data_IF_284841236390
#
_entry.id   IF_284841236390
#
_cell.length_a   1.000
_cell.length_b   1.000
_cell.length_c   1.000
_cell.angle_alpha   90.00
_cell.angle_beta   90.00
_cell.angle_gamma   90.00
#
_symmetry.space_group_name_H-M   'P 1'
#
loop_
_entity.id
_entity.type
_entity.pdbx_description
1 polymer ?
#
# COMPACT_ATOMS: atom_id res chain seq x y z
N UNK A 1 39.08 -11.22 11.59
CA UNK A 1 38.48 -10.39 11.96
C UNK A 1 37.65 -9.54 11.07
N UNK A 2 36.37 -9.65 10.70
CA UNK A 2 35.94 -9.20 9.36
C UNK A 2 35.61 -7.92 8.80
N UNK A 3 36.96 -6.78 9.55
CA UNK A 3 36.71 -5.45 8.87
C UNK A 3 35.40 -4.78 9.04
N UNK A 4 34.25 -4.72 10.21
CA UNK A 4 32.82 -4.09 10.13
C UNK A 4 33.12 -3.05 10.76
N UNK A 5 34.29 -2.70 11.67
CA UNK A 5 34.37 -1.76 12.48
C UNK A 5 34.25 -0.73 11.87
N UNK A 6 34.97 -0.22 10.94
CA UNK A 6 34.81 1.29 10.36
C UNK A 6 33.52 1.37 9.60
N UNK A 7 32.85 0.35 9.11
CA UNK A 7 31.20 0.21 8.28
C UNK A 7 30.48 0.96 9.75
N UNK A 8 30.79 0.02 10.81
CA UNK A 8 30.31 0.28 12.40
C UNK A 8 30.13 1.99 13.02
N UNK A 9 31.12 2.38 12.78
CA UNK A 9 31.71 3.28 13.44
C UNK A 9 31.35 4.68 12.33
N UNK A 10 31.49 4.64 10.89
CA UNK A 10 31.79 5.31 10.21
C UNK A 10 30.64 5.92 9.79
N UNK A 11 29.50 4.60 9.43
CA UNK A 11 28.47 4.88 8.38
C UNK A 11 26.77 4.36 9.68
N UNK A 12 27.29 3.25 10.56
CA UNK A 12 26.21 3.00 11.13
C UNK A 12 25.80 3.68 12.39
N UNK A 13 26.94 4.04 12.50
CA UNK A 13 26.66 4.82 13.96
C UNK A 13 26.18 6.51 14.03
N UNK A 14 27.01 6.94 12.99
CA UNK A 14 26.87 8.38 12.57
C UNK A 14 25.63 8.30 11.89
N UNK A 15 24.75 7.51 11.06
CA UNK A 15 23.38 7.63 10.55
C UNK A 15 22.50 7.58 11.50
N UNK A 16 22.48 7.30 12.85
CA UNK A 16 21.50 7.09 14.09
C UNK A 16 20.88 8.71 14.31
N UNK A 17 21.86 9.21 14.53
CA UNK A 17 21.10 10.64 15.13
C UNK A 17 20.69 11.30 13.61
N UNK A 18 20.85 10.95 12.70
CA UNK A 18 20.11 11.79 11.12
C UNK A 18 18.74 10.85 11.41
N UNK A 19 18.60 9.71 11.55
CA UNK A 19 17.59 8.72 11.46
C UNK A 19 16.27 9.41 12.47
N UNK A 20 17.06 9.63 14.05
CA UNK A 20 16.40 10.20 15.33
C UNK A 20 15.67 11.39 14.90
N UNK A 21 16.45 12.09 14.12
CA UNK A 21 16.04 13.52 13.70
C UNK A 21 14.77 13.78 12.86
N UNK A 22 15.08 12.96 12.03
CA UNK A 22 13.89 12.48 10.48
C UNK A 22 12.37 12.03 11.66
N UNK A 23 13.15 11.14 12.45
CA UNK A 23 11.61 10.31 12.80
C UNK A 23 10.48 11.43 13.86
N UNK A 24 11.49 12.10 15.01
CA UNK A 24 11.10 12.99 15.66
C UNK A 24 10.14 14.66 14.81
N UNK A 25 11.33 14.83 13.90
CA UNK A 25 10.22 16.00 12.88
C UNK A 25 9.16 15.29 12.45
N UNK A 26 9.06 13.86 11.76
CA UNK A 26 7.33 13.24 11.21
C UNK A 26 7.40 13.94 9.50
N UNK A 27 6.43 14.03 9.49
CA UNK A 27 5.62 14.46 7.88
C UNK A 27 4.46 14.86 8.21
N UNK A 28 3.99 16.04 7.68
CA UNK A 28 2.89 16.77 7.89
C UNK A 28 1.67 16.35 6.38
N UNK A 29 0.70 16.31 6.52
CA UNK A 29 -0.70 15.61 5.97
C UNK A 29 -1.28 16.48 5.62
N UNK A 30 -2.23 16.33 4.46
CA UNK A 30 -3.26 17.40 4.43
C UNK A 30 -4.56 16.12 4.51
N UNK A 31 -4.62 16.27 5.43
CA UNK A 31 -5.98 15.32 6.10
C UNK A 31 -7.33 15.80 5.17
N UNK A 32 -7.98 16.89 5.00
CA UNK A 32 -8.72 17.25 4.03
C UNK A 32 -9.01 16.22 2.72
N UNK A 33 -7.46 16.83 1.62
CA UNK A 33 -7.18 16.01 1.00
C UNK A 33 -7.66 14.48 0.91
N UNK A 34 -7.28 13.53 1.86
CA UNK A 34 -7.28 12.52 1.81
C UNK A 34 -8.70 11.97 2.46
N UNK A 35 -9.46 12.77 3.16
CA UNK A 35 -11.01 12.81 3.33
C UNK A 35 -11.82 12.63 2.22
N UNK A 36 -11.13 13.59 1.42
CA UNK A 36 -12.28 13.78 0.04
C UNK A 36 -11.74 12.67 -1.13
N UNK A 37 -10.94 12.02 -0.75
CA UNK A 37 -10.18 10.62 -1.94
C UNK A 37 -10.43 9.65 -0.65
N UNK A 38 -11.09 9.61 -0.01
CA UNK A 38 -11.16 8.27 0.80
C UNK A 38 -13.21 8.14 0.15
N UNK A 39 -13.45 9.31 0.26
CA UNK A 39 -14.80 9.55 -0.25
C UNK A 39 -14.83 8.79 -2.03
N UNK A 40 -14.07 9.65 -2.78
CA UNK A 40 -14.37 9.27 -4.09
C UNK A 40 -13.68 7.93 -3.82
N UNK A 41 -12.68 7.40 -3.68
CA UNK A 41 -12.46 5.78 -3.59
C UNK A 41 -13.66 4.60 -3.02
N UNK A 42 -14.41 5.09 -1.94
CA UNK A 42 -15.56 5.03 -1.63
C UNK A 42 -16.70 4.34 -2.55
N UNK A 43 -16.78 5.74 -3.47
CA UNK A 43 -18.06 5.33 -4.26
C UNK A 43 -17.41 4.47 -5.85
N UNK A 44 -15.94 4.65 -5.87
CA UNK A 44 -15.76 3.77 -7.37
C UNK A 44 -15.40 2.30 -6.79
N UNK A 45 -15.09 2.28 -5.04
CA UNK A 45 -15.13 0.30 -4.78
C UNK A 45 -16.62 -0.21 -4.91
N UNK A 46 -17.58 0.74 -4.40
CA UNK A 46 -19.13 0.48 -4.08
C UNK A 46 -19.70 -0.09 -5.99
N UNK A 47 -19.21 0.84 -6.92
CA UNK A 47 -19.29 0.45 -8.32
C UNK A 47 -18.78 -0.73 -8.88
N UNK A 48 -17.41 -1.00 -8.58
CA UNK A 48 -16.37 -2.02 -9.21
C UNK A 48 -17.26 -3.44 -8.36
N UNK A 49 -17.45 -3.12 -6.92
CA UNK A 49 -17.77 -4.30 -6.61
C UNK A 49 -19.20 -4.69 -7.45
N UNK A 50 -20.07 -4.35 -7.52
CA UNK A 50 -21.98 -4.46 -8.37
C UNK A 50 -21.01 -4.90 -9.71
N UNK A 51 -19.93 -4.27 -10.36
CA UNK A 51 -19.61 -4.73 -11.98
C UNK A 51 -19.32 -6.44 -11.72
N UNK A 52 -18.21 -6.56 -10.62
CA UNK A 52 -17.97 -8.02 -9.92
C UNK A 52 -19.10 -8.57 -9.71
N UNK A 53 -19.83 -8.13 -9.22
CA UNK A 53 -20.93 -9.12 -8.44
C UNK A 53 -22.00 -9.63 -9.76
N UNK A 54 -22.05 -8.42 -10.80
CA UNK A 54 -22.96 -9.04 -11.86
C UNK A 54 -22.35 -9.66 -12.47
N UNK A 55 -20.95 -9.86 -12.98
CA UNK A 55 -20.12 -10.44 -14.12
C UNK A 55 -20.14 -12.02 -13.02
N UNK A 56 -20.30 -12.25 -12.17
CA UNK A 56 -20.24 -13.45 -11.70
C UNK A 56 -21.86 -13.67 -11.43
N UNK A 57 -22.78 -13.09 -11.12
CA UNK A 57 -23.84 -13.46 -10.83
C UNK A 57 -24.49 -13.91 -9.26
N UNK A 58 -23.60 -13.49 -8.64
CA UNK A 58 -23.64 -13.45 -7.06
C UNK A 58 -22.65 -12.70 -6.19
N UNK A 59 -22.92 -12.62 -5.05
CA UNK A 59 -22.04 -11.98 -3.71
C UNK A 59 -21.35 -12.82 -3.22
N UNK A 60 -20.06 -12.37 -3.05
CA UNK A 60 -19.19 -12.94 -2.03
C UNK A 60 -18.17 -12.32 -2.12
N UNK A 61 -17.24 -12.38 -0.97
CA UNK A 61 -15.99 -11.45 -0.24
C UNK A 61 -14.61 -11.60 -1.27
N UNK A 62 -14.85 -10.55 -1.87
CA UNK A 62 -13.83 -10.01 -2.97
C UNK A 62 -12.30 -9.71 -2.48
N UNK A 63 -12.63 -9.34 -0.90
CA UNK A 63 -10.77 -9.73 -0.01
C UNK A 63 -10.96 -10.96 0.23
N UNK A 64 -11.75 -11.70 0.66
CA UNK A 64 -11.06 -13.40 0.65
C UNK A 64 -10.43 -13.84 -0.18
N UNK A 65 -9.26 -14.42 0.03
CA UNK A 65 -8.55 -14.77 -0.85
C UNK A 65 -9.34 -16.12 -1.80
N UNK A 66 -9.93 -17.29 -0.55
CA UNK A 66 -10.29 -18.26 -0.69
C UNK A 66 -11.58 -18.16 -1.50
N UNK A 67 -12.11 -17.06 -1.03
CA UNK A 67 -13.74 -17.54 -1.91
C UNK A 67 -13.55 -16.63 -2.64
N UNK A 68 -12.41 -15.71 -3.33
CA UNK A 68 -12.34 -15.35 -4.50
C UNK A 68 -11.59 -16.49 -5.52
N UNK A 69 -10.76 -17.17 -5.09
CA UNK A 69 -10.13 -18.47 -5.59
C UNK A 69 -10.93 -19.39 -6.00
N UNK A 70 -12.38 -19.57 -5.33
CA UNK A 70 -13.10 -20.69 -5.59
C UNK A 70 -13.87 -19.99 -6.73
N UNK A 71 -14.54 -18.81 -6.59
CA UNK A 71 -15.64 -18.36 -7.70
C UNK A 71 -14.52 -18.31 -9.14
N UNK A 72 -13.03 -17.89 -9.37
CA UNK A 72 -12.45 -17.78 -10.55
C UNK A 72 -12.39 -18.91 -11.07
N UNK A 73 -11.55 -20.14 -10.57
CA UNK A 73 -11.19 -21.19 -10.61
C UNK A 73 -12.12 -22.55 -10.97
N UNK A 74 -13.00 -22.42 -9.85
CA UNK A 74 -13.93 -23.52 -9.62
C UNK A 74 -15.40 -22.92 -10.65
N UNK A 75 -15.74 -22.02 -10.15
CA UNK A 75 -17.15 -21.81 -10.66
C UNK A 75 -16.98 -21.18 -12.04
N UNK A 76 -16.41 -20.58 -12.33
CA UNK A 76 -15.85 -19.47 -13.68
C UNK A 76 -15.33 -20.68 -14.68
N UNK A 77 -13.89 -21.31 -13.86
CA UNK A 77 -13.03 -22.44 -14.59
C UNK A 77 -12.31 -21.48 -15.34
N UNK A 78 -11.97 -20.80 -14.68
CA UNK A 78 -10.46 -19.68 -15.40
C UNK A 78 -9.56 -20.39 -15.56
N UNK A 79 -8.45 -20.67 -16.25
CA UNK A 79 -6.86 -21.66 -16.46
C UNK A 79 -6.16 -20.93 -15.82
N UNK A 80 -6.01 -22.10 -14.62
CA UNK A 80 -5.08 -22.30 -13.07
C UNK A 80 -4.07 -21.82 -13.49
N UNK A 81 -3.51 -20.76 -13.21
CA UNK A 81 -1.92 -20.04 -13.15
C UNK A 81 -0.78 -20.58 -12.30
N UNK A 82 -1.14 -21.05 -11.17
CA UNK A 82 -0.52 -21.43 -9.92
C UNK A 82 -1.45 -22.14 -8.63
N UNK A 83 -0.76 -23.32 -8.07
CA UNK A 83 -1.29 -23.68 -6.91
C UNK A 83 -0.30 -23.35 -5.90
N UNK A 84 -0.92 -23.17 -4.80
CA UNK A 84 0.05 -22.86 -3.41
C UNK A 84 -0.66 -24.13 -2.69
N UNK A 85 0.25 -23.93 -1.80
CA UNK A 85 -0.20 -24.67 -0.24
C UNK A 85 -1.61 -24.58 0.63
N UNK A 86 -2.07 -23.34 -0.17
CA UNK A 86 -3.57 -23.12 0.31
C UNK A 86 -4.75 -22.74 -0.73
N UNK A 87 -4.28 -23.48 -2.36
CA UNK A 87 -5.38 -23.36 -3.55
C UNK A 87 -4.96 -22.66 -4.43
N UNK A 88 -5.63 -22.12 -5.20
CA UNK A 88 -4.92 -21.71 -6.10
C UNK A 88 -4.59 -19.91 -5.71
N UNK A 89 -4.12 -19.46 -6.20
CA UNK A 89 -3.38 -18.30 -6.20
C UNK A 89 -3.76 -17.23 -6.74
N UNK A 90 -4.50 -15.92 -5.82
CA UNK A 90 -5.24 -14.75 -6.63
C UNK A 90 -4.30 -13.79 -6.33
N UNK A 91 -2.37 -13.99 -6.26
CA UNK A 91 -2.20 -12.44 -6.09
C UNK A 91 -2.02 -11.70 -7.62
N UNK A 92 -1.68 -10.39 -7.50
CA UNK A 92 -1.76 -9.50 -8.04
C UNK A 92 -1.05 -9.95 -9.87
N UNK A 93 0.08 -11.16 -9.40
CA UNK A 93 1.02 -11.73 -11.11
C UNK A 93 0.15 -12.46 -11.81
N UNK A 94 -0.83 -13.10 -10.72
CA UNK A 94 -1.46 -14.55 -11.51
C UNK A 94 -2.60 -13.93 -12.10
N UNK A 95 -3.62 -12.94 -11.75
CA UNK A 95 -4.55 -11.85 -12.08
C UNK A 95 -3.91 -11.20 -13.24
N UNK A 96 -3.23 -10.70 -13.08
CA UNK A 96 -2.35 -9.96 -14.65
C UNK A 96 -2.31 -11.11 -16.00
N UNK A 97 -1.60 -12.38 -15.07
CA UNK A 97 -1.75 -13.50 -16.48
C UNK A 97 -3.27 -13.60 -17.11
N UNK A 98 -3.97 -13.44 -16.68
CA UNK A 98 -5.51 -14.35 -16.75
C UNK A 98 -6.34 -12.52 -17.41
N UNK A 99 -5.60 -11.40 -17.54
CA UNK A 99 -6.48 -10.33 -18.09
C UNK A 99 -6.60 -10.88 -20.03
N UNK A 100 -7.79 -10.23 -20.22
CA UNK A 100 -8.46 -10.60 -21.65
C UNK A 100 -9.10 -11.96 -21.79
N UNK A 101 -9.16 -12.78 -20.52
CA UNK A 101 -9.65 -14.11 -20.17
C UNK A 101 -11.04 -14.23 -20.39
N UNK A 102 -11.37 -13.18 -19.08
CA UNK A 102 -12.52 -12.72 -18.30
C UNK A 102 -12.79 -11.37 -18.00
N UNK A 103 -13.96 -10.57 -18.50
CA UNK A 103 -14.05 -8.94 -17.96
C UNK A 103 -13.55 -8.89 -16.46
N UNK A 104 -14.20 -9.81 -15.32
CA UNK A 104 -14.21 -9.35 -14.21
C UNK A 104 -12.65 -9.45 -13.51
N UNK A 105 -11.82 -9.89 -14.45
CA UNK A 105 -10.30 -10.24 -13.73
C UNK A 105 -9.93 -8.13 -13.78
N UNK A 106 -10.30 -7.99 -14.79
CA UNK A 106 -9.80 -6.06 -14.63
C UNK A 106 -10.65 -5.64 -13.29
N UNK A 107 -11.56 -5.87 -13.51
CA UNK A 107 -12.59 -5.11 -12.18
C UNK A 107 -12.29 -5.76 -11.06
N UNK A 108 -11.44 -7.22 -10.62
CA UNK A 108 -10.98 -7.26 -9.23
C UNK A 108 -9.45 -6.42 -9.20
N UNK A 109 -8.65 -6.58 -10.30
CA UNK A 109 -7.33 -5.71 -10.28
C UNK A 109 -7.52 -4.44 -9.81
N UNK A 110 -8.38 -3.95 -10.20
CA UNK A 110 -8.61 -2.45 -10.21
C UNK A 110 -9.27 -1.95 -8.65
N UNK A 111 -10.41 -2.83 -8.42
CA UNK A 111 -11.23 -3.19 -6.96
C UNK A 111 -10.05 -3.28 -5.76
N UNK A 112 -8.98 -4.14 -5.93
CA UNK A 112 -7.73 -4.46 -5.03
C UNK A 112 -6.88 -3.45 -4.78
N UNK A 113 -6.18 -2.76 -6.15
CA UNK A 113 -5.45 -1.50 -5.93
C UNK A 113 -6.08 -0.38 -5.46
N UNK A 114 -7.30 -0.48 -5.69
CA UNK A 114 -8.11 1.58 -4.51
C UNK A 114 -8.11 0.83 -3.51
N UNK A 115 -8.87 -0.75 -2.93
CA UNK A 115 -9.36 -1.47 -1.94
C UNK A 115 -7.94 -1.09 -0.76
N UNK A 116 -6.33 -1.52 -1.44
CA UNK A 116 -5.27 -1.50 -0.39
C UNK A 116 -5.15 -0.52 -0.69
N UNK A 117 -5.15 1.23 -1.26
CA UNK A 117 -4.87 2.25 -1.67
C UNK A 117 -5.22 2.80 -0.29
N UNK A 118 -6.71 2.67 -0.39
CA UNK A 118 -7.90 3.47 0.30
C UNK A 118 -7.55 3.02 2.09
N UNK A 119 -7.30 1.40 2.23
CA UNK A 119 -7.94 0.84 3.76
C UNK A 119 -6.19 1.28 4.44
N UNK A 120 -5.22 1.09 3.62
CA UNK A 120 -3.73 0.76 3.95
C UNK A 120 -3.25 2.07 4.31
N UNK A 121 -3.52 3.12 3.41
CA UNK A 121 -3.06 4.45 3.69
C UNK A 121 -4.07 5.88 3.76
N UNK A 122 -5.29 5.75 3.01
CA UNK A 122 -5.79 6.98 3.20
C UNK A 122 -6.66 7.04 4.47
N UNK A 123 -7.12 5.88 4.33
CA UNK A 123 -8.34 6.04 5.73
C UNK A 123 -7.56 5.89 7.19
N UNK A 124 -6.43 4.97 6.96
CA UNK A 124 -5.09 4.81 8.16
C UNK A 124 -4.39 5.83 8.60
N UNK A 125 -3.52 6.71 7.84
CA UNK A 125 -2.87 7.58 8.10
C UNK A 125 -3.21 8.77 8.46
N UNK A 126 -4.37 9.27 8.75
CA UNK A 126 -4.80 10.50 9.44
C UNK A 126 -4.71 10.07 10.79
N UNK A 127 -5.48 8.63 11.32
CA UNK A 127 -5.51 8.11 12.46
C UNK A 127 -4.37 8.14 12.79
N UNK A 128 -3.14 8.03 12.63
CA UNK A 128 -1.64 8.04 13.21
C UNK A 128 -1.25 9.51 13.30
N UNK A 129 -1.73 10.39 12.70
CA UNK A 129 -1.20 11.97 13.02
C UNK A 129 -1.19 11.97 14.89
N UNK A 130 0.58 12.10 15.35
CA UNK A 130 0.75 12.69 16.76
C UNK A 130 -0.26 13.87 16.79
N UNK A 131 -0.75 13.66 17.84
CA UNK A 131 -1.54 15.41 18.31
C UNK A 131 -0.97 15.81 19.09
N UNK A 132 0.13 16.22 19.47
CA UNK A 132 1.11 17.21 20.03
C UNK A 132 1.74 17.98 18.76
N UNK A 133 2.39 17.09 17.83
CA UNK A 133 2.92 17.81 16.53
C UNK A 133 2.26 17.77 15.69
N UNK A 134 0.87 17.22 15.21
CA UNK A 134 0.50 17.09 13.92
C UNK A 134 0.93 16.82 13.15
N UNK A 135 1.73 15.94 13.11
CA UNK A 135 2.90 15.04 12.06
C UNK A 135 2.40 13.60 12.38
N UNK A 136 2.55 13.10 11.26
CA UNK A 136 2.96 11.04 11.18
C UNK A 136 4.19 10.91 11.57
N UNK A 137 4.59 10.29 12.01
CA UNK A 137 6.24 9.81 12.85
C UNK A 137 6.13 7.95 12.31
N UNK A 138 7.64 7.94 11.65
CA UNK A 138 7.97 6.73 11.16
C UNK A 138 8.75 6.39 11.76
N UNK A 139 9.47 5.28 11.86
CA UNK A 139 10.10 4.03 12.57
C UNK A 139 11.46 3.57 11.60
N UNK A 140 12.30 4.24 11.45
CA UNK A 140 13.53 3.76 10.50
C UNK A 140 14.26 2.55 11.32
N UNK A 141 13.91 1.12 10.64
CA UNK A 141 15.07 0.10 11.55
C UNK A 141 15.93 -0.54 10.66
N UNK A 142 16.93 0.18 10.83
CA UNK A 142 18.52 0.07 10.44
C UNK A 142 19.10 -1.72 9.99
N UNK A 143 18.90 -2.90 10.70
CA UNK A 143 19.06 -4.08 11.03
C UNK A 143 17.90 -5.12 10.54
N UNK A 144 16.92 -4.41 9.89
CA UNK A 144 15.71 -5.59 10.00
C UNK A 144 15.64 -6.02 8.50
N UNK A 145 16.84 -5.42 7.47
CA UNK A 145 16.79 -6.19 5.80
C UNK A 145 18.53 -6.50 5.78
N UNK A 146 18.39 -7.83 5.10
CA UNK A 146 18.85 -8.85 5.29
C UNK A 146 20.22 -7.87 4.03
N UNK A 147 19.61 -6.94 3.29
CA UNK A 147 20.93 -6.31 2.10
C UNK A 147 21.44 -4.90 2.98
N UNK A 148 21.31 -4.85 3.69
CA UNK A 148 21.50 -3.27 4.57
C UNK A 148 20.80 -2.12 4.20
N UNK A 149 19.52 -2.55 3.63
CA UNK A 149 18.81 -1.21 3.56
C UNK A 149 17.66 -0.58 4.87
N UNK A 150 17.50 0.37 4.99
CA UNK A 150 16.77 0.49 5.94
C UNK A 150 14.96 0.04 5.43
N UNK A 151 14.28 -0.28 6.63
CA UNK A 151 12.42 -0.46 6.43
C UNK A 151 12.29 0.65 7.84
N UNK A 152 11.17 0.97 6.90
CA UNK A 152 10.41 1.67 7.53
C UNK A 152 8.77 0.89 8.55
N UNK A 153 8.15 1.45 9.13
CA UNK A 153 7.40 0.82 10.50
C UNK A 153 6.53 1.43 11.34
N UNK A 154 5.13 1.49 11.32
CA UNK A 154 4.53 2.32 12.36
C UNK A 154 4.33 4.15 11.93
N UNK A 155 4.02 4.18 10.52
CA UNK A 155 3.98 3.64 9.42
C UNK A 155 4.71 3.48 8.49
N UNK A 156 4.56 1.80 7.38
CA UNK A 156 5.45 2.46 6.58
C UNK A 156 5.21 3.59 5.41
N UNK A 157 6.54 4.50 5.34
CA UNK A 157 6.09 5.49 4.50
C UNK A 157 7.69 5.22 3.38
N UNK A 158 7.92 4.03 3.25
CA UNK A 158 8.49 3.64 2.35
C UNK A 158 7.52 2.85 0.68
N UNK A 159 6.50 2.43 1.27
CA UNK A 159 5.86 1.79 0.37
C UNK A 159 4.44 2.54 -0.26
N UNK A 160 4.69 3.94 0.10
CA UNK A 160 3.87 4.86 -0.51
C UNK A 160 3.57 4.82 -1.95
N UNK A 161 2.16 4.63 -2.12
CA UNK A 161 2.24 4.20 -3.96
C UNK A 161 2.63 5.35 -4.76
N UNK A 162 3.18 5.11 -5.97
CA UNK A 162 3.73 6.30 -6.69
C UNK A 162 2.86 6.51 -8.22
N UNK A 163 2.34 4.95 -8.65
CA UNK A 163 0.99 4.47 -9.93
C UNK A 163 0.00 4.93 -10.26
N UNK A 164 -0.07 4.79 -11.24
CA UNK A 164 -1.64 5.64 -11.70
C UNK A 164 -1.60 7.19 -11.11
N UNK A 165 -2.79 7.31 -11.41
CA UNK A 165 -3.15 9.11 -10.66
C UNK A 165 -3.67 9.20 -9.52
N UNK A 166 -4.34 8.00 -8.70
CA UNK A 166 -4.42 8.06 -7.50
C UNK A 166 -3.24 7.68 -6.61
N UNK A 167 -2.74 7.01 -6.93
CA UNK A 167 -1.27 6.75 -6.16
C UNK A 167 -0.66 8.30 -6.30
N UNK A 168 -0.64 9.38 -7.36
CA UNK A 168 0.23 10.61 -7.41
C UNK A 168 0.13 11.57 -6.28
N UNK A 169 -1.70 11.43 -6.56
CA UNK A 169 -2.90 12.42 -6.13
C UNK A 169 -2.34 12.32 -4.26
N UNK A 170 -2.04 10.57 -3.53
CA UNK A 170 -1.74 10.32 -2.46
C UNK A 170 -0.35 10.93 -1.98
N UNK A 171 0.64 10.93 -2.71
CA UNK A 171 1.85 11.44 -2.54
C UNK A 171 1.81 12.80 -2.55
N UNK A 172 0.44 13.45 -3.10
CA UNK A 172 0.53 15.24 -3.15
C UNK A 172 -0.17 15.74 -1.67
N UNK A 173 -0.93 14.40 -0.88
CA UNK A 173 -1.02 14.80 0.67
C UNK A 173 -0.17 14.97 1.81
N UNK A 174 1.18 14.51 1.47
CA UNK A 174 2.13 14.49 2.11
C UNK A 174 2.48 16.40 1.62
N UNK A 175 2.77 16.59 2.49
CA UNK A 175 2.86 18.43 2.36
C UNK A 175 4.25 19.15 3.26
N UNK A 176 4.91 20.16 2.78
CA UNK A 176 5.71 21.10 3.43
C UNK A 176 4.69 21.70 4.61
N UNK A 177 5.58 22.34 5.68
CA UNK A 177 4.75 23.37 6.58
C UNK A 177 4.98 24.73 5.76
N UNK A 178 4.44 25.55 6.17
CA UNK A 178 4.30 26.80 5.18
C UNK A 178 5.43 27.84 5.43
N UNK A 179 5.58 28.04 4.13
CA UNK A 179 6.96 28.94 3.77
C UNK A 179 7.85 27.93 3.34
N UNK A 180 8.21 26.57 2.98
CA UNK A 180 8.64 25.48 2.72
C UNK A 180 8.03 24.82 1.68
N UNK A 181 9.03 24.26 0.40
CA UNK A 181 8.50 23.21 -0.33
C UNK A 181 9.42 21.65 0.28
N UNK A 182 8.58 20.82 -0.29
CA UNK A 182 9.39 19.25 -0.91
C UNK A 182 10.34 19.14 -1.87
N UNK A 183 11.45 19.05 -1.59
CA UNK A 183 12.53 18.54 -2.85
C UNK A 183 12.18 17.15 -3.37
N UNK A 184 12.03 17.37 -4.90
CA UNK A 184 12.27 16.27 -5.14
C UNK A 184 13.53 15.45 -5.99
#
# INVERSE_FOLDING_TARGET
QQGLWQLFSEVEMPLVPVLVTMERNGVALDTELMRQMSHRLGEQLLQLETEIYDSVGHRFNINSPQQLSSVLFEELKLPPARKTKGGYSTGASVLEELRGVHPVIEFILNYRQLAKLKSTYIDTLPNLINPKTGRVHTSFNQTKTATGRLSSSEPNLQNIPIRGKEGREMRQAFIAPPGSCLLA
#
